data_IF_125822668061
#
_entry.id   IF_125822668061
#
_cell.length_a   1.000
_cell.length_b   1.000
_cell.length_c   1.000
_cell.angle_alpha   90.00
_cell.angle_beta   90.00
_cell.angle_gamma   90.00
#
_symmetry.space_group_name_H-M   'P 1'
#
loop_
_entity.id
_entity.type
_entity.pdbx_description
1 polymer ?
#
# COMPACT_ATOMS: atom_id res chain seq x y z
N UNK A 1 -1.20 -2.44 -11.72
CA UNK A 1 -1.77 -1.67 -12.45
C UNK A 1 -1.29 -0.68 -12.75
N UNK A 2 -0.63 0.34 -12.39
CA UNK A 2 0.01 1.19 -13.10
C UNK A 2 1.01 1.02 -13.58
N UNK A 3 2.20 0.20 -13.30
CA UNK A 3 3.34 -0.76 -14.50
C UNK A 3 3.20 -0.86 -15.59
N UNK A 4 2.10 -1.94 -15.17
CA UNK A 4 1.84 -3.24 -16.59
C UNK A 4 1.33 -2.58 -17.45
N UNK A 5 0.55 -1.63 -17.21
CA UNK A 5 -0.99 -1.30 -18.26
C UNK A 5 -0.81 -0.12 -18.55
N UNK A 6 0.26 0.77 -18.42
CA UNK A 6 0.57 2.16 -19.30
C UNK A 6 1.78 1.61 -20.15
N UNK A 7 2.37 0.60 -20.34
CA UNK A 7 2.85 -0.46 -21.39
C UNK A 7 2.52 -1.19 -22.12
N UNK A 8 1.01 -1.17 -21.82
CA UNK A 8 0.26 -1.73 -23.06
C UNK A 8 0.28 -3.32 -22.82
N UNK A 9 0.41 -3.92 -21.49
CA UNK A 9 0.66 -5.54 -20.71
C UNK A 9 -0.38 -5.44 -19.92
N UNK A 10 -0.79 -6.58 -20.21
CA UNK A 10 -1.75 -7.50 -19.03
C UNK A 10 -3.34 -6.47 -19.00
N UNK A 11 -3.65 -5.59 -20.31
CA UNK A 11 -4.53 -4.34 -20.33
C UNK A 11 -6.01 -4.85 -19.31
N UNK A 12 -6.13 -6.32 -19.59
CA UNK A 12 -7.23 -6.45 -19.06
C UNK A 12 -7.49 -6.83 -17.64
N UNK A 13 -6.30 -7.60 -16.88
CA UNK A 13 -5.99 -7.96 -15.62
C UNK A 13 -6.16 -7.13 -14.54
N UNK A 14 -6.81 -7.47 -13.76
CA UNK A 14 -7.12 -7.06 -12.24
C UNK A 14 -6.15 -7.10 -11.37
N UNK A 15 -6.39 -6.32 -10.26
CA UNK A 15 -5.06 -6.35 -9.27
C UNK A 15 -6.52 -6.12 -8.05
N UNK A 16 -6.54 -7.18 -7.25
CA UNK A 16 -7.00 -6.83 -5.91
C UNK A 16 -6.26 -7.30 -4.77
N UNK A 17 -6.43 -6.41 -3.38
CA UNK A 17 -5.49 -6.30 -2.28
C UNK A 17 -6.27 -7.24 -1.16
N UNK A 18 -6.47 -8.34 -0.66
CA UNK A 18 -6.82 -8.71 0.72
C UNK A 18 -6.43 -8.14 1.99
N UNK A 19 -7.14 -7.44 2.82
CA UNK A 19 -6.55 -7.07 4.25
C UNK A 19 -6.78 -8.30 5.32
N UNK A 20 -6.13 -8.94 5.50
CA UNK A 20 -6.42 -10.12 7.03
C UNK A 20 -6.52 -9.42 8.12
N UNK A 21 -5.10 -8.15 8.44
CA UNK A 21 -4.89 -7.72 9.51
C UNK A 21 -4.32 -5.80 9.25
N UNK A 22 -5.36 -4.98 9.96
CA UNK A 22 -4.67 -3.93 9.19
C UNK A 22 -3.60 -2.95 10.73
N UNK A 23 -3.56 -4.01 11.87
CA UNK A 23 -2.71 -3.35 12.51
C UNK A 23 -0.91 -3.22 12.20
N UNK A 24 -1.12 -4.53 10.77
CA UNK A 24 0.65 -4.97 10.34
C UNK A 24 0.70 -4.16 9.04
N UNK A 25 0.90 -3.02 9.30
CA UNK A 25 0.86 -2.27 7.55
C UNK A 25 1.85 -2.49 6.92
N UNK A 26 2.88 -2.68 7.32
CA UNK A 26 4.08 -2.50 6.68
C UNK A 26 5.46 -1.14 6.57
N UNK A 27 5.40 -0.93 7.72
CA UNK A 27 5.69 0.77 7.84
C UNK A 27 7.06 0.63 8.25
N UNK A 28 8.20 1.68 7.06
CA UNK A 28 9.48 1.21 6.61
C UNK A 28 10.23 2.09 7.53
N UNK A 29 11.30 2.96 7.14
CA UNK A 29 11.65 4.53 7.11
C UNK A 29 11.65 4.98 5.35
N UNK A 30 11.65 5.95 5.34
CA UNK A 30 11.70 6.45 3.96
C UNK A 30 12.54 6.23 2.61
N UNK A 31 13.52 6.01 3.77
CA UNK A 31 15.32 5.80 2.78
C UNK A 31 14.80 4.62 2.30
N UNK A 32 14.16 3.53 2.65
CA UNK A 32 14.29 2.26 2.48
C UNK A 32 13.40 1.83 1.43
N UNK A 33 12.73 2.96 0.67
CA UNK A 33 12.03 3.13 -0.32
C UNK A 33 13.20 1.97 -1.62
N UNK A 34 14.28 3.05 -1.75
CA UNK A 34 15.11 2.62 -2.68
C UNK A 34 15.47 1.08 -2.87
N UNK A 35 15.53 0.22 -1.26
CA UNK A 35 14.92 -1.38 -1.79
C UNK A 35 14.06 -2.29 -2.33
N UNK A 36 13.25 -1.35 -2.38
CA UNK A 36 11.60 -1.54 -3.38
C UNK A 36 12.19 -2.28 -4.91
N UNK A 37 13.01 -1.79 -5.54
CA UNK A 37 13.28 -1.57 -6.98
C UNK A 37 12.13 -1.25 -7.88
N UNK A 38 11.55 -0.02 -7.35
CA UNK A 38 10.42 0.33 -7.42
C UNK A 38 10.82 1.94 -8.15
N UNK A 39 10.01 2.99 -9.73
CA UNK A 39 10.15 3.70 -9.89
C UNK A 39 10.19 4.94 -8.99
N UNK A 40 10.24 6.32 -8.80
CA UNK A 40 10.95 7.34 -7.79
C UNK A 40 9.32 7.86 -8.21
N UNK A 41 8.40 7.82 -8.85
CA UNK A 41 7.38 8.32 -9.13
C UNK A 41 6.12 7.73 -8.77
N UNK A 42 6.35 6.10 -7.61
CA UNK A 42 5.48 5.82 -6.72
C UNK A 42 6.05 5.93 -5.81
N UNK A 43 7.29 6.72 -4.87
CA UNK A 43 7.34 7.34 -3.71
C UNK A 43 5.77 7.63 -3.29
N UNK A 44 4.99 8.75 -3.90
CA UNK A 44 4.12 9.74 -2.92
C UNK A 44 2.88 8.50 -2.78
N UNK A 45 2.55 7.03 -3.58
CA UNK A 45 1.76 6.26 -2.97
C UNK A 45 2.26 5.53 -1.75
N UNK A 46 3.28 5.38 -1.62
CA UNK A 46 3.87 5.08 -0.04
C UNK A 46 3.68 6.13 1.18
N UNK A 47 4.22 6.92 0.21
CA UNK A 47 4.32 8.23 1.56
C UNK A 47 3.43 8.10 2.70
N UNK A 48 3.81 8.54 4.13
CA UNK A 48 2.79 8.43 4.68
C UNK A 48 3.64 9.00 6.49
N UNK A 49 3.02 9.40 7.22
CA UNK A 49 3.78 9.78 8.52
C UNK A 49 2.45 9.20 9.82
N UNK A 50 2.35 9.30 11.09
CA UNK A 50 1.90 8.59 11.65
C UNK A 50 2.59 8.81 13.54
N UNK A 51 1.87 8.68 14.65
CA UNK A 51 2.61 9.26 15.95
C UNK A 51 3.51 8.29 16.38
N UNK A 52 3.85 6.68 15.81
CA UNK A 52 4.66 6.17 16.56
C UNK A 52 5.82 6.08 16.19
N UNK A 53 6.81 5.36 17.33
CA UNK A 53 8.29 6.09 17.53
C UNK A 53 9.03 5.32 16.30
N UNK A 54 8.35 3.72 16.07
CA UNK A 54 8.80 2.72 15.72
C UNK A 54 8.12 2.51 14.04
N UNK A 55 8.42 2.38 13.27
CA UNK A 55 10.36 2.18 13.05
C UNK A 55 11.38 3.05 13.04
N UNK A 56 10.79 4.52 12.44
CA UNK A 56 11.38 5.65 12.99
C UNK A 56 10.17 6.83 13.35
N UNK A 57 10.25 7.52 13.92
CA UNK A 57 9.60 8.80 13.93
C UNK A 57 9.56 9.54 12.50
N UNK A 58 8.21 9.83 12.43
CA UNK A 58 8.41 10.82 11.66
C UNK A 58 7.61 10.46 10.26
N UNK A 59 7.87 10.65 9.29
CA UNK A 59 7.99 10.18 7.43
C UNK A 59 8.30 9.00 7.37
N UNK A 60 7.55 8.29 7.08
CA UNK A 60 7.69 6.76 6.41
C UNK A 60 7.30 6.29 5.31
N UNK A 61 7.41 4.99 5.01
CA UNK A 61 6.54 4.70 3.61
C UNK A 61 5.48 3.32 4.35
N UNK A 62 4.46 3.46 3.89
CA UNK A 62 3.48 2.16 4.32
C UNK A 62 3.04 1.71 3.06
N UNK A 63 3.38 0.31 3.17
CA UNK A 63 2.76 -0.64 1.76
C UNK A 63 1.17 -1.30 1.97
N UNK A 64 0.78 -1.49 2.95
CA UNK A 64 -0.93 -1.28 2.70
C UNK A 64 -1.53 0.12 2.24
N UNK A 65 -0.78 0.97 2.94
CA UNK A 65 -1.85 2.69 2.08
C UNK A 65 -1.33 1.97 0.38
N UNK A 66 -0.14 1.96 -0.08
CA UNK A 66 0.42 1.82 -1.40
C UNK A 66 -0.60 0.53 -2.13
N UNK A 67 -0.57 -0.34 -1.66
CA UNK A 67 -1.43 -1.38 -1.75
C UNK A 67 -2.99 -1.07 -2.18
N UNK A 68 -3.61 -0.74 -1.34
CA UNK A 68 -5.10 0.44 -1.40
C UNK A 68 -5.05 1.42 -2.38
N UNK A 69 -4.23 2.26 -2.69
CA UNK A 69 -3.88 3.14 -3.49
C UNK A 69 -4.12 2.60 -5.44
N UNK A 70 -3.50 1.38 -5.30
CA UNK A 70 -2.72 0.94 -6.72
C UNK A 70 -3.46 -0.38 -7.24
N UNK A 71 -4.64 -0.99 -6.19
CA UNK A 71 -5.68 -2.10 -6.67
C UNK A 71 -6.97 -1.69 -7.33
N UNK A 72 -7.58 -2.17 -8.04
CA UNK A 72 -8.63 -2.35 -8.44
C UNK A 72 -9.61 -2.30 -7.54
N UNK A 73 -9.53 -3.23 -6.35
CA UNK A 73 -10.47 -3.63 -5.36
C UNK A 73 -9.67 -4.03 -4.24
N UNK A 74 -10.13 -3.53 -3.13
CA UNK A 74 -9.95 -4.11 -1.56
C UNK A 74 -10.96 -4.74 -1.30
N UNK A 75 -10.34 -6.05 -0.76
CA UNK A 75 -11.19 -6.72 -0.05
C UNK A 75 -11.41 -7.23 1.72
N UNK A 76 -11.20 -7.90 2.69
CA UNK A 76 -11.26 -7.88 3.82
C UNK A 76 -11.76 -9.36 4.35
N UNK A 77 -11.19 -9.95 5.39
CA UNK A 77 -11.82 -11.72 5.43
C UNK A 77 -13.14 -11.81 5.89
N UNK A 78 -14.11 -10.95 6.53
CA UNK A 78 -15.28 -11.12 6.85
C UNK A 78 -16.06 -9.33 6.51
N UNK A 79 -17.77 -9.51 6.24
CA UNK A 79 -18.64 -8.50 6.32
C UNK A 79 -18.25 -7.65 7.48
N UNK A 80 -18.26 -8.32 8.71
CA UNK A 80 -17.67 -7.39 10.09
C UNK A 80 -16.49 -6.45 10.00
N UNK A 81 -15.50 -7.33 10.15
CA UNK A 81 -14.42 -6.78 9.64
C UNK A 81 -14.46 -5.11 8.15
N UNK A 82 -14.75 -6.15 7.19
CA UNK A 82 -15.00 -4.47 6.07
C UNK A 82 -15.73 -3.65 6.92
N UNK A 83 -16.84 -3.50 8.06
CA UNK A 83 -17.16 -2.30 8.76
C UNK A 83 -16.37 -2.01 9.44
N UNK A 84 -15.27 -2.58 10.59
CA UNK A 84 -14.38 -2.08 11.10
C UNK A 84 -13.22 -1.19 10.39
N UNK A 85 -12.64 -1.77 9.04
CA UNK A 85 -11.83 -1.00 8.16
C UNK A 85 -12.55 0.59 7.47
N UNK A 86 -13.45 0.67 7.51
CA UNK A 86 -14.37 1.94 7.14
C UNK A 86 -15.20 2.76 7.88
N UNK A 87 -15.35 2.22 9.81
CA UNK A 87 -15.65 3.19 10.29
C UNK A 87 -14.58 4.03 10.57
#
# INVERSE_FOLDING_TARGET
KTVYQSRGIYMNAKVVFCIHNIAYQGRFAFADFSLLNLPDRYKSSFDFMDGYLKPVKGRKINWMKAAILEAHRVLTVSPNYAKELVS
#
